data_IF_378987474265
#
_entry.id   IF_378987474265
#
_cell.length_a   1.000
_cell.length_b   1.000
_cell.length_c   1.000
_cell.angle_alpha   90.00
_cell.angle_beta   90.00
_cell.angle_gamma   90.00
#
_symmetry.space_group_name_H-M   'P 1'
#
loop_
_entity.id
_entity.type
_entity.pdbx_description
1 polymer ?
#
# COMPACT_ATOMS: atom_id res chain seq x y z
N UNK A 1 33.59 -11.17 -38.56
CA UNK A 1 32.81 -11.84 -37.75
C UNK A 1 32.38 -10.58 -35.93
N UNK A 2 33.52 -10.14 -35.60
CA UNK A 2 33.48 -9.46 -34.64
C UNK A 2 31.95 -8.25 -34.82
N UNK A 3 31.98 -7.56 -36.02
CA UNK A 3 30.40 -6.66 -36.12
C UNK A 3 29.43 -7.34 -35.71
N UNK A 4 29.30 -8.57 -36.29
CA UNK A 4 27.68 -9.12 -35.62
C UNK A 4 27.84 -9.03 -34.04
N UNK A 5 28.52 -9.57 -33.24
CA UNK A 5 29.05 -9.84 -32.12
C UNK A 5 28.74 -8.85 -31.33
N UNK A 6 29.24 -7.67 -31.93
CA UNK A 6 29.23 -5.91 -31.32
C UNK A 6 27.24 -5.70 -31.17
N UNK A 7 26.80 -5.98 -32.16
CA UNK A 7 25.50 -5.25 -32.80
C UNK A 7 24.97 -6.64 -31.22
N UNK A 8 24.79 -8.07 -31.70
CA UNK A 8 24.06 -8.92 -30.64
C UNK A 8 24.00 -8.84 -29.37
N UNK A 9 25.28 -7.96 -28.54
CA UNK A 9 25.55 -7.97 -27.27
C UNK A 9 24.78 -6.53 -26.97
N UNK A 10 25.01 -5.56 -28.30
CA UNK A 10 24.02 -4.20 -27.84
C UNK A 10 22.94 -4.40 -27.67
N UNK A 11 22.41 -5.10 -28.78
CA UNK A 11 20.54 -5.80 -28.37
C UNK A 11 20.19 -6.60 -27.34
N UNK A 12 21.25 -7.16 -26.73
CA UNK A 12 20.92 -8.00 -25.31
C UNK A 12 20.75 -7.03 -24.39
N UNK A 13 21.88 -5.89 -24.46
CA UNK A 13 21.50 -5.18 -23.14
C UNK A 13 20.43 -4.49 -23.04
N UNK A 14 20.13 -3.97 -24.20
CA UNK A 14 18.75 -3.10 -24.74
C UNK A 14 17.32 -3.59 -23.98
N UNK A 15 17.22 -5.24 -25.02
CA UNK A 15 16.68 -5.76 -24.23
C UNK A 15 16.26 -5.90 -23.03
N UNK A 16 17.83 -6.03 -22.28
CA UNK A 16 17.65 -6.39 -20.63
C UNK A 16 16.59 -5.12 -19.55
N UNK A 17 17.00 -3.77 -20.17
CA UNK A 17 17.13 -3.35 -19.71
C UNK A 17 15.10 -2.42 -20.01
N UNK A 18 14.54 -3.30 -20.93
CA UNK A 18 13.17 -2.72 -21.15
C UNK A 18 12.17 -3.15 -19.80
N UNK A 19 13.07 -4.77 -19.30
CA UNK A 19 12.18 -5.40 -18.44
C UNK A 19 12.45 -4.78 -17.12
N UNK A 20 13.42 -4.13 -16.71
CA UNK A 20 13.88 -3.53 -15.45
C UNK A 20 12.53 -3.02 -14.46
N UNK A 21 11.79 -2.35 -15.52
CA UNK A 21 10.65 -1.30 -14.90
C UNK A 21 9.63 -2.16 -14.29
N UNK A 22 9.48 -3.04 -14.06
CA UNK A 22 7.82 -3.82 -14.50
C UNK A 22 7.72 -3.97 -12.34
N UNK A 23 8.52 -4.01 -12.31
CA UNK A 23 8.93 -4.25 -10.54
C UNK A 23 8.62 -2.67 -9.67
N UNK A 24 8.67 -2.13 -10.21
CA UNK A 24 8.41 -0.55 -9.37
C UNK A 24 7.39 -0.52 -9.11
N UNK A 25 5.56 -0.73 -9.35
CA UNK A 25 4.98 0.01 -9.21
C UNK A 25 4.31 -1.32 -7.85
N UNK A 26 4.98 -1.92 -7.60
CA UNK A 26 4.18 -2.96 -6.44
C UNK A 26 3.82 -2.17 -5.10
N UNK A 27 3.88 -1.49 -4.48
CA UNK A 27 3.65 -0.35 -4.05
C UNK A 27 3.05 0.73 -4.40
N UNK A 28 1.56 0.45 -4.59
CA UNK A 28 0.64 1.49 -5.12
C UNK A 28 0.31 2.74 -4.16
N UNK A 29 0.14 4.15 -4.33
CA UNK A 29 0.35 5.19 -3.03
C UNK A 29 -1.18 5.06 -3.39
N UNK A 30 -1.88 3.95 -1.68
CA UNK A 30 -2.87 3.96 -0.84
C UNK A 30 -3.16 5.09 -0.31
N UNK A 31 -4.59 6.33 -0.34
CA UNK A 31 -4.77 7.33 -0.11
C UNK A 31 -3.87 7.77 1.55
N UNK A 32 -2.92 9.11 1.25
CA UNK A 32 -2.35 9.19 2.50
C UNK A 32 -3.05 10.39 3.27
N UNK A 33 -3.37 10.26 4.75
CA UNK A 33 -3.99 10.95 5.59
C UNK A 33 -3.45 11.68 6.56
N UNK A 34 -3.55 12.72 6.85
CA UNK A 34 -2.80 13.77 7.85
C UNK A 34 -2.82 13.11 9.37
N UNK A 35 -3.67 12.39 9.18
CA UNK A 35 -4.14 12.08 10.92
C UNK A 35 -4.46 10.34 10.93
N UNK A 36 -3.04 9.90 10.76
CA UNK A 36 -3.26 8.40 10.50
C UNK A 36 -3.16 7.69 11.94
N UNK A 37 -3.11 8.65 12.82
CA UNK A 37 -3.53 8.05 14.65
C UNK A 37 -4.74 7.94 14.75
N UNK A 38 -5.86 8.33 13.72
CA UNK A 38 -7.16 7.93 13.71
C UNK A 38 -6.98 6.72 12.81
N UNK A 39 -6.54 6.31 12.74
CA UNK A 39 -6.67 4.86 12.13
C UNK A 39 -6.20 4.19 13.12
N UNK A 40 -5.64 3.87 14.37
CA UNK A 40 -5.45 3.41 15.67
C UNK A 40 -6.50 3.18 16.84
N UNK A 41 -7.00 2.11 16.72
CA UNK A 41 -8.27 1.74 18.02
C UNK A 41 -7.72 2.14 19.21
N UNK A 42 -7.91 3.15 19.78
CA UNK A 42 -7.67 3.38 20.98
C UNK A 42 -8.59 2.71 22.41
N UNK A 43 -9.63 2.07 21.92
CA UNK A 43 -10.44 1.13 22.92
C UNK A 43 -10.10 -0.62 22.91
N UNK A 44 -10.18 -0.79 23.82
CA UNK A 44 -9.31 -2.47 23.55
C UNK A 44 -11.03 -3.20 23.43
N UNK A 45 -12.23 -3.13 23.95
CA UNK A 45 -13.36 -3.34 23.08
C UNK A 45 -13.53 -3.49 21.52
N UNK A 46 -13.02 -2.67 21.38
CA UNK A 46 -13.23 -2.06 19.77
C UNK A 46 -11.93 -3.26 18.66
N UNK A 47 -10.72 -3.32 19.42
CA UNK A 47 -9.83 -4.00 18.98
C UNK A 47 -10.58 -5.13 18.92
N UNK A 48 -11.11 -6.03 19.98
CA UNK A 48 -11.33 -6.95 19.98
C UNK A 48 -12.39 -7.54 18.93
N UNK A 49 -13.40 -6.06 18.85
CA UNK A 49 -14.37 -6.43 17.87
C UNK A 49 -13.63 -6.24 16.43
N UNK A 50 -12.63 -5.70 16.09
CA UNK A 50 -12.36 -5.99 14.62
C UNK A 50 -12.73 -4.05 14.49
N UNK A 51 -12.88 -3.23 14.97
CA UNK A 51 -13.25 -2.19 14.70
C UNK A 51 -14.90 -2.17 14.04
N UNK A 52 -15.74 -2.81 14.35
CA UNK A 52 -17.29 -2.92 13.98
C UNK A 52 -18.10 -2.70 15.16
N UNK A 53 -18.03 -1.47 15.73
CA UNK A 53 -18.81 -1.10 16.78
C UNK A 53 -19.72 0.33 16.10
N UNK A 54 -19.91 -0.05 15.23
CA UNK A 54 -21.11 0.97 14.35
C UNK A 54 -22.20 0.81 15.03
N UNK A 55 -23.10 -0.53 15.44
CA UNK A 55 -24.68 -0.23 16.01
C UNK A 55 -23.99 -0.52 17.39
N UNK A 56 -23.13 -0.40 17.80
CA UNK A 56 -23.06 -0.37 19.80
C UNK A 56 -22.59 0.90 20.41
N UNK A 57 -23.66 0.74 21.12
CA UNK A 57 -23.47 1.60 22.08
C UNK A 57 -22.24 1.99 23.04
N UNK A 58 -21.51 2.38 23.00
CA UNK A 58 -19.58 2.51 23.09
C UNK A 58 -19.41 4.41 24.12
N UNK A 59 -20.38 5.03 24.49
CA UNK A 59 -20.45 5.38 25.39
C UNK A 59 -19.30 6.98 24.49
N UNK A 60 -18.27 7.89 25.14
CA UNK A 60 -17.43 8.44 24.29
C UNK A 60 -16.30 7.95 23.27
N UNK A 61 -16.24 6.87 23.27
CA UNK A 61 -15.73 5.66 22.09
C UNK A 61 -15.89 5.81 20.92
N UNK A 62 -17.42 5.87 21.10
CA UNK A 62 -18.71 6.12 19.69
C UNK A 62 -18.10 7.26 18.98
N UNK A 63 -17.59 8.33 19.62
CA UNK A 63 -16.75 9.56 18.83
C UNK A 63 -16.39 9.34 17.22
N UNK A 64 -15.05 7.68 17.57
CA UNK A 64 -14.20 7.43 16.51
C UNK A 64 -15.04 5.91 15.80
N UNK A 65 -16.17 5.34 15.93
CA UNK A 65 -16.75 4.56 15.53
C UNK A 65 -18.35 4.87 14.53
N UNK A 66 -19.15 5.45 15.04
CA UNK A 66 -20.62 5.78 14.60
C UNK A 66 -20.72 6.87 16.08
N UNK A 67 -21.08 7.98 15.97
CA UNK A 67 -21.47 9.12 16.55
C UNK A 67 -22.99 9.51 16.74
N UNK A 68 -23.98 8.93 15.78
CA UNK A 68 -25.18 8.99 15.86
C UNK A 68 -25.90 7.91 16.86
#
# INVERSE_FOLDING_TARGET
MRRHIKIWTGIAVILTMMTASVYSQKNQKLAQTGFQFLSVVSDARGSAMAEALTSLETGSSALFFNPA
#
